data_IF_825899816089
#
_entry.id   IF_825899816089
#
_cell.length_a   1.000
_cell.length_b   1.000
_cell.length_c   1.000
_cell.angle_alpha   90.00
_cell.angle_beta   90.00
_cell.angle_gamma   90.00
#
_symmetry.space_group_name_H-M   'P 1'
#
loop_
_entity.id
_entity.type
_entity.pdbx_description
1 polymer ?
#
# COMPACT_ATOMS: atom_id res chain seq x y z
N UNK A 1 2.69 13.42 7.25
CA UNK A 1 1.52 14.74 6.52
C UNK A 1 0.02 14.33 6.53
N UNK A 2 -0.35 13.61 6.76
CA UNK A 2 -1.81 13.33 7.14
C UNK A 2 -2.76 14.28 8.11
N UNK A 3 -1.78 14.91 9.11
CA UNK A 3 -1.99 15.54 10.32
C UNK A 3 -1.83 17.24 9.51
N UNK A 4 -1.18 17.33 8.79
CA UNK A 4 -0.90 18.81 8.45
C UNK A 4 -2.23 19.00 7.27
N UNK A 5 -2.83 18.16 6.67
CA UNK A 5 -4.22 18.53 5.56
C UNK A 5 -4.95 18.66 6.55
N UNK A 6 -5.31 18.08 8.26
CA UNK A 6 -6.28 18.24 8.73
C UNK A 6 -6.01 19.70 9.49
N UNK A 7 -5.05 20.16 10.08
CA UNK A 7 -4.58 21.40 10.61
C UNK A 7 -4.97 22.60 9.50
N UNK A 8 -4.76 22.23 8.34
CA UNK A 8 -5.39 23.04 6.97
C UNK A 8 -6.53 23.35 6.57
N UNK A 9 -7.14 22.17 6.88
CA UNK A 9 -8.67 22.34 6.69
C UNK A 9 -9.37 22.78 7.83
N UNK A 10 -8.62 22.44 8.88
CA UNK A 10 -9.18 23.31 10.23
C UNK A 10 -8.93 25.04 10.26
N UNK A 11 -7.91 25.49 9.52
CA UNK A 11 -8.26 26.89 9.10
C UNK A 11 -8.90 27.16 8.07
N UNK A 12 -8.99 26.72 7.00
CA UNK A 12 -9.78 26.88 5.88
C UNK A 12 -11.57 26.91 6.83
N UNK A 13 -11.68 26.30 7.37
CA UNK A 13 -13.11 26.60 8.26
C UNK A 13 -13.12 27.15 9.71
N UNK A 14 -12.36 27.89 9.99
CA UNK A 14 -12.64 28.24 11.62
C UNK A 14 -13.46 28.07 12.22
N UNK A 15 -14.80 27.91 12.01
CA UNK A 15 -16.22 28.07 12.42
C UNK A 15 -16.17 26.48 13.21
N UNK A 16 -15.56 25.47 12.37
CA UNK A 16 -15.49 24.01 13.45
C UNK A 16 -14.15 23.55 12.99
N UNK A 17 -13.13 24.30 14.15
CA UNK A 17 -11.54 24.11 14.15
C UNK A 17 -11.76 22.86 14.79
N UNK A 18 -12.52 22.63 15.75
CA UNK A 18 -12.31 21.56 16.64
C UNK A 18 -12.93 20.52 16.25
N UNK A 19 -13.45 20.47 15.30
CA UNK A 19 -13.83 19.20 14.13
C UNK A 19 -12.48 18.60 13.45
N UNK A 20 -12.18 17.22 13.15
CA UNK A 20 -11.04 16.35 12.78
C UNK A 20 -11.92 17.03 10.75
N UNK A 21 -11.05 17.41 10.50
CA UNK A 21 -10.78 17.68 9.22
C UNK A 21 -11.53 19.11 9.00
N UNK A 22 -12.02 19.84 9.86
CA UNK A 22 -12.48 21.01 9.54
C UNK A 22 -14.38 20.70 9.64
N UNK A 23 -14.73 20.21 10.14
CA UNK A 23 -15.95 19.24 9.99
C UNK A 23 -16.47 18.63 8.65
N UNK A 24 -15.42 18.08 8.05
CA UNK A 24 -15.95 17.51 6.80
C UNK A 24 -15.62 15.99 6.39
N UNK A 25 -16.92 15.58 5.52
CA UNK A 25 -16.71 14.08 5.49
C UNK A 25 -15.43 13.71 4.35
N UNK A 26 -14.58 12.64 5.04
CA UNK A 26 -13.07 12.47 3.88
C UNK A 26 -13.30 11.41 3.84
N UNK A 27 -13.22 10.41 2.49
CA UNK A 27 -13.10 9.56 1.83
C UNK A 27 -11.98 9.18 1.51
N UNK A 28 -11.06 7.93 2.23
CA UNK A 28 -10.19 7.67 1.61
C UNK A 28 -9.53 6.24 1.33
N UNK A 29 -9.25 6.48 -0.16
CA UNK A 29 -9.39 5.13 -1.00
C UNK A 29 -8.11 4.77 -1.14
N UNK A 30 -7.55 3.52 -1.58
CA UNK A 30 -6.26 3.38 -1.94
C UNK A 30 -6.50 1.49 -1.30
N UNK A 31 -4.90 1.07 -2.26
CA UNK A 31 -4.96 -0.43 -1.70
C UNK A 31 -3.68 -0.50 -0.30
N UNK A 32 -4.32 -0.93 1.00
CA UNK A 32 -3.03 -1.28 1.90
C UNK A 32 -2.11 -2.39 1.54
N UNK A 33 -2.22 -2.91 0.13
CA UNK A 33 -1.02 -4.06 -0.03
C UNK A 33 0.23 -3.87 -0.68
N UNK A 34 0.03 -2.29 -1.41
CA UNK A 34 0.92 -1.84 -1.83
C UNK A 34 2.04 -1.09 -1.30
N UNK A 35 2.74 -0.50 -1.81
CA UNK A 35 4.28 -0.24 -1.16
C UNK A 35 3.97 0.85 -0.24
N UNK A 36 4.37 1.15 0.90
CA UNK A 36 4.47 1.66 1.83
C UNK A 36 5.30 3.13 1.15
N UNK A 37 4.61 4.31 1.34
CA UNK A 37 5.08 5.77 1.26
C UNK A 37 6.34 6.23 1.48
N UNK A 38 6.95 6.38 0.71
CA UNK A 38 8.77 6.48 0.95
C UNK A 38 8.57 7.69 1.95
N UNK A 39 8.56 7.75 3.08
CA UNK A 39 8.11 8.37 4.27
C UNK A 39 9.18 7.63 5.38
N UNK A 40 9.89 8.30 6.79
CA UNK A 40 10.02 7.11 7.88
C UNK A 40 8.81 6.23 8.26
N UNK A 41 7.86 6.82 8.70
CA UNK A 41 6.60 6.31 9.08
C UNK A 41 5.52 6.19 8.18
N UNK A 42 5.02 5.35 8.17
CA UNK A 42 3.66 4.74 7.14
C UNK A 42 2.52 5.19 8.26
N UNK A 43 1.00 5.16 7.98
CA UNK A 43 -0.06 5.66 9.00
C UNK A 43 -0.34 4.06 9.12
N UNK A 44 0.29 2.49 9.30
CA UNK A 44 -0.13 1.76 9.35
C UNK A 44 0.95 1.29 10.71
N UNK A 45 2.19 2.35 10.27
CA UNK A 45 3.01 2.20 11.70
C UNK A 45 2.79 2.37 12.77
N UNK A 46 3.25 1.11 13.52
CA UNK A 46 2.79 1.52 15.30
C UNK A 46 3.18 2.81 15.93
N UNK A 47 2.34 2.98 16.69
CA UNK A 47 2.46 4.21 17.00
C UNK A 47 3.64 4.37 18.67
N UNK A 48 3.82 3.10 18.90
CA UNK A 48 5.26 2.76 19.74
C UNK A 48 6.45 3.28 19.09
N UNK A 49 6.42 3.29 17.23
CA UNK A 49 7.98 2.98 16.87
C UNK A 49 7.83 4.55 16.02
N UNK A 50 6.84 5.19 16.46
CA UNK A 50 7.17 6.53 15.79
C UNK A 50 7.58 7.84 16.54
N UNK A 51 8.48 8.06 16.30
CA UNK A 51 9.61 9.37 16.89
C UNK A 51 9.00 10.62 16.59
N UNK A 52 8.50 10.99 15.52
CA UNK A 52 8.19 12.19 14.77
C UNK A 52 6.77 12.59 15.54
N UNK A 53 6.52 13.93 16.29
CA UNK A 53 5.07 13.95 16.83
C UNK A 53 4.19 14.12 15.56
N UNK A 54 4.62 14.96 14.25
CA UNK A 54 3.65 15.26 13.25
C UNK A 54 3.21 13.84 12.60
N UNK A 55 4.19 12.76 12.82
CA UNK A 55 3.72 11.51 11.98
C UNK A 55 2.88 10.70 13.07
N UNK A 56 2.74 10.99 14.64
CA UNK A 56 2.39 10.30 15.89
C UNK A 56 0.79 10.73 15.42
N UNK A 57 0.23 12.51 15.62
CA UNK A 57 -0.68 12.78 15.40
C UNK A 57 -1.26 12.48 14.08
N UNK A 58 -0.87 12.25 12.69
CA UNK A 58 -1.53 12.26 11.81
C UNK A 58 -1.51 10.37 11.98
N UNK A 59 -1.18 9.62 12.31
CA UNK A 59 -1.27 8.16 13.11
C UNK A 59 -2.65 8.26 13.90
N UNK A 60 -2.69 9.33 14.77
CA UNK A 60 -4.22 9.03 15.61
C UNK A 60 -5.32 9.44 14.70
N UNK A 61 -5.05 10.27 13.84
CA UNK A 61 -5.94 10.83 13.34
C UNK A 61 -6.51 9.35 12.73
N UNK A 62 -5.35 9.00 11.66
CA UNK A 62 -5.86 7.76 11.24
C UNK A 62 -6.23 6.45 11.94
N UNK A 63 -6.08 6.45 13.14
CA UNK A 63 -6.77 5.39 14.11
C UNK A 63 -7.94 5.98 14.24
N UNK A 64 -8.36 7.15 14.35
CA UNK A 64 -9.85 7.48 14.58
C UNK A 64 -10.92 7.34 13.61
N UNK A 65 -10.23 6.71 12.48
CA UNK A 65 -11.46 6.23 11.51
C UNK A 65 -11.92 5.06 11.41
N UNK A 66 -13.60 5.17 12.02
CA UNK A 66 -13.92 4.24 12.36
C UNK A 66 -14.77 3.05 11.30
N UNK A 67 -14.52 3.87 10.04
CA UNK A 67 -15.67 3.17 9.16
C UNK A 67 -14.63 2.78 7.50
N UNK A 68 -14.65 1.39 7.47
CA UNK A 68 -13.94 0.45 6.57
C UNK A 68 -14.60 0.11 5.52
N UNK A 69 -14.37 0.21 4.45
CA UNK A 69 -15.36 -0.35 3.35
C UNK A 69 -14.64 -1.51 2.36
N UNK A 70 -15.07 -2.65 2.47
CA UNK A 70 -13.65 -3.58 1.59
C UNK A 70 -14.08 -3.86 0.36
N UNK A 71 -13.75 -3.77 -1.47
CA UNK A 71 -14.48 -4.01 -2.07
C UNK A 71 -13.75 -5.94 -2.83
N UNK A 72 -14.72 -6.20 -2.91
CA UNK A 72 -14.42 -7.84 -3.14
C UNK A 72 -13.93 -8.79 -4.62
N UNK A 73 -14.82 -7.94 -5.31
CA UNK A 73 -15.19 -8.22 -6.57
C UNK A 73 -14.23 -7.42 -7.84
N UNK A 74 -13.09 -7.81 -8.16
CA UNK A 74 -12.23 -7.16 -8.67
C UNK A 74 -12.46 -7.61 -10.82
N UNK A 75 -12.87 -6.30 -11.24
CA UNK A 75 -13.20 -6.17 -12.40
C UNK A 75 -12.22 -6.53 -13.32
N UNK A 76 -10.82 -6.23 -13.26
CA UNK A 76 -9.64 -6.39 -14.28
C UNK A 76 -9.49 -8.11 -13.61
N UNK A 77 -10.00 -8.51 -13.01
CA UNK A 77 -9.50 -10.15 -13.12
C UNK A 77 -10.34 -11.14 -13.73
N UNK A 78 -11.33 -10.46 -14.22
CA UNK A 78 -12.62 -11.44 -14.85
C UNK A 78 -12.25 -11.92 -16.40
N UNK A 79 -10.95 -12.01 -17.09
CA UNK A 79 -10.78 -12.28 -17.84
C UNK A 79 -9.43 -13.04 -17.92
N UNK A 80 -8.92 -12.97 -16.75
CA UNK A 80 -7.77 -14.03 -16.49
C UNK A 80 -7.88 -14.33 -14.92
N UNK A 81 -9.14 -15.14 -14.38
CA UNK A 81 -9.21 -15.54 -12.97
C UNK A 81 -7.84 -15.81 -11.95
N UNK A 82 -7.30 -17.10 -13.00
CA UNK A 82 -6.33 -17.86 -12.09
C UNK A 82 -5.09 -17.07 -12.21
N UNK A 83 -4.73 -16.03 -12.89
CA UNK A 83 -3.60 -14.75 -12.35
C UNK A 83 -4.21 -13.79 -11.37
N UNK A 84 -5.87 -13.64 -11.34
CA UNK A 84 -5.77 -12.91 -10.42
C UNK A 84 -5.99 -13.54 -8.78
N UNK A 85 -6.47 -15.14 -8.92
CA UNK A 85 -6.27 -16.11 -7.39
C UNK A 85 -4.19 -15.74 -7.12
N UNK A 86 -3.70 -15.84 -7.83
CA UNK A 86 -2.38 -15.99 -7.85
C UNK A 86 -2.12 -14.81 -7.06
N UNK A 87 -2.47 -13.59 -7.63
CA UNK A 87 -1.81 -12.42 -7.13
C UNK A 87 -2.85 -12.30 -5.90
N UNK A 88 -4.13 -12.65 -5.54
CA UNK A 88 -4.69 -13.06 -4.23
C UNK A 88 -4.08 -13.71 -3.31
N UNK A 89 -3.32 -14.73 -3.56
CA UNK A 89 -2.27 -15.61 -2.13
C UNK A 89 -1.38 -14.59 -2.28
N UNK A 90 -0.91 -14.38 -3.50
CA UNK A 90 0.74 -13.47 -3.04
C UNK A 90 0.38 -12.07 -2.22
N UNK A 91 -0.95 -11.01 -2.24
CA UNK A 91 -1.37 -10.39 -1.50
C UNK A 91 -1.20 -10.73 0.10
N UNK A 92 -2.21 -11.61 0.24
CA UNK A 92 -1.86 -12.08 1.26
C UNK A 92 -0.67 -13.01 2.30
N UNK A 93 0.41 -13.00 1.68
CA UNK A 93 1.80 -13.41 1.91
C UNK A 93 1.57 -15.28 1.88
N UNK A 94 0.71 -15.33 1.17
CA UNK A 94 0.50 -17.33 0.48
C UNK A 94 0.49 -17.88 -0.87
N UNK A 95 1.94 -17.24 -1.25
CA UNK A 95 1.67 -18.08 -2.70
C UNK A 95 2.49 -19.54 -2.47
N UNK A 96 1.91 -20.14 -3.66
CA UNK A 96 2.02 -21.56 -3.99
C UNK A 96 3.67 -22.01 -4.99
N UNK A 97 3.94 -23.09 -4.89
CA UNK A 97 4.71 -23.24 -5.87
C UNK A 97 3.76 -22.62 -7.58
N UNK A 98 2.96 -23.34 -7.82
CA UNK A 98 2.19 -23.20 -8.87
C UNK A 98 1.82 -21.48 -9.53
N UNK A 99 1.83 -20.68 -7.97
CA UNK A 99 1.82 -18.99 -8.15
C UNK A 99 3.14 -18.55 -9.10
N UNK A 100 4.48 -19.38 -8.20
CA UNK A 100 5.48 -18.80 -8.68
C UNK A 100 6.17 -19.29 -10.17
N UNK A 101 5.61 -20.39 -10.66
CA UNK A 101 5.98 -20.49 -11.41
C UNK A 101 5.04 -20.12 -12.86
N UNK A 102 3.99 -19.74 -12.56
CA UNK A 102 2.89 -19.12 -13.30
C UNK A 102 3.21 -17.77 -13.43
N UNK A 103 3.77 -16.80 -12.17
CA UNK A 103 4.56 -15.63 -12.58
C UNK A 103 5.72 -15.44 -13.65
N UNK A 104 6.76 -16.85 -13.06
CA UNK A 104 8.35 -16.67 -14.16
C UNK A 104 7.66 -16.87 -15.46
N UNK A 105 6.40 -18.14 -15.86
CA UNK A 105 6.24 -18.09 -17.20
C UNK A 105 5.75 -16.50 -17.49
N UNK A 106 5.56 -15.62 -17.83
CA UNK A 106 4.84 -14.93 -18.09
C UNK A 106 6.10 -13.54 -17.89
N UNK A 107 7.31 -14.20 -17.90
CA UNK A 107 8.56 -13.25 -17.66
C UNK A 107 8.98 -13.39 -18.92
N UNK A 108 10.19 -12.62 -19.70
CA UNK A 108 10.70 -13.18 -20.54
C UNK A 108 12.19 -13.27 -20.45
N UNK A 109 12.48 -14.50 -21.31
CA UNK A 109 13.36 -15.29 -21.39
C UNK A 109 14.71 -14.44 -21.21
N UNK A 110 15.46 -14.84 -20.60
CA UNK A 110 16.77 -13.78 -20.33
C UNK A 110 17.33 -13.80 -21.83
N UNK A 111 17.40 -15.04 -22.28
CA UNK A 111 18.17 -15.12 -24.29
C UNK A 111 16.97 -14.30 -25.03
N UNK A 112 15.79 -13.65 -24.64
CA UNK A 112 14.97 -12.93 -26.13
C UNK A 112 15.18 -11.96 -25.30
N UNK A 113 15.83 -11.51 -24.58
CA UNK A 113 16.33 -9.89 -24.15
C UNK A 113 17.22 -9.10 -24.94
N UNK A 114 17.39 -8.46 -26.09
CA UNK A 114 18.00 -7.60 -26.85
C UNK A 114 19.26 -7.08 -26.25
N UNK A 115 20.32 -7.57 -26.83
CA UNK A 115 21.17 -7.48 -26.56
C UNK A 115 21.89 -5.65 -25.86
N UNK A 116 20.91 -4.43 -26.70
CA UNK A 116 21.46 -3.36 -26.11
C UNK A 116 20.48 -2.55 -24.79
N UNK A 117 19.65 -4.03 -24.01
CA UNK A 117 18.71 -3.50 -23.02
C UNK A 117 19.72 -3.37 -21.34
N UNK A 118 19.74 -2.61 -21.10
CA UNK A 118 20.28 -2.53 -19.63
C UNK A 118 19.18 -2.89 -18.71
N UNK A 119 19.39 -4.33 -18.38
CA UNK A 119 18.81 -5.12 -17.03
C UNK A 119 19.67 -4.67 -15.74
N UNK A 120 18.71 -3.81 -15.16
CA UNK A 120 19.67 -3.47 -13.64
C UNK A 120 18.98 -4.97 -13.41
N UNK A 121 19.91 -5.62 -12.36
CA UNK A 121 20.00 -6.46 -11.46
C UNK A 121 18.94 -6.08 -10.29
N UNK A 122 17.86 -6.38 -10.47
CA UNK A 122 16.66 -6.19 -9.08
C UNK A 122 17.24 -7.85 -8.13
N UNK A 123 18.03 -6.92 -7.46
CA UNK A 123 18.62 -7.71 -6.27
C UNK A 123 17.50 -7.71 -5.44
N UNK A 124 17.09 -9.23 -5.19
CA UNK A 124 15.60 -9.32 -4.05
C UNK A 124 16.43 -9.19 -2.75
N UNK A 125 16.28 -8.19 -2.09
CA UNK A 125 17.18 -7.74 -0.75
C UNK A 125 16.57 -8.86 0.27
N UNK A 126 16.46 -10.12 0.01
CA UNK A 126 16.54 -10.89 1.38
C UNK A 126 16.62 -12.52 1.21
N UNK A 127 17.68 -13.00 1.08
CA UNK A 127 18.44 -14.35 0.60
C UNK A 127 18.33 -15.07 2.20
N UNK A 128 18.02 -13.96 3.24
CA UNK A 128 17.78 -14.86 4.75
C UNK A 128 16.55 -14.28 5.22
N UNK A 129 15.70 -15.06 5.20
CA UNK A 129 14.61 -16.00 6.19
C UNK A 129 13.59 -16.43 5.00
N UNK A 130 13.62 -17.33 4.95
CA UNK A 130 12.49 -18.62 4.72
C UNK A 130 13.52 -19.62 4.43
N UNK A 131 13.75 -21.29 5.36
CA UNK A 131 14.05 -22.30 4.85
C UNK A 131 13.53 -23.45 4.23
#
# INVERSE_FOLDING_TARGET
MLYWIDQRMREIWPEHRELTFGGRDVIFTGDSAQLDPVVPYSLSSSLSKIASDVHRKGREIWEGINSVCTLTSPNRGKLDPEWFDALRRLRRGRPTVDDVELFNSRCINPDDIPNNCFIGQARCPQKHRCR
#
